data_IF_433637674230
#
_entry.id   IF_433637674230
#
_cell.length_a   1.000
_cell.length_b   1.000
_cell.length_c   1.000
_cell.angle_alpha   90.00
_cell.angle_beta   90.00
_cell.angle_gamma   90.00
#
_symmetry.space_group_name_H-M   'P 1'
#
loop_
_entity.id
_entity.type
_entity.pdbx_description
1 polymer ?
#
# COMPACT_ATOMS: atom_id res chain seq x y z
N UNK A 1 13.77 7.95 -10.82
CA UNK A 1 13.29 6.92 -11.12
C UNK A 1 11.70 7.17 -11.00
N UNK A 2 11.56 5.72 -11.95
CA UNK A 2 10.18 6.05 -11.58
C UNK A 2 9.09 4.58 -11.38
N UNK A 3 8.37 4.53 -10.36
CA UNK A 3 7.92 3.68 -9.50
C UNK A 3 6.25 2.99 -10.22
N UNK A 4 5.81 2.09 -9.83
CA UNK A 4 4.08 1.53 -9.49
C UNK A 4 4.16 0.84 -8.04
N UNK A 5 3.71 1.75 -7.48
CA UNK A 5 3.26 0.91 -6.20
C UNK A 5 1.58 0.45 -6.14
N UNK A 6 1.14 -0.41 -5.92
CA UNK A 6 -0.29 -0.73 -6.03
C UNK A 6 -1.35 -0.64 -4.36
N UNK A 7 -2.52 0.05 -4.99
CA UNK A 7 -3.03 0.49 -3.39
C UNK A 7 -4.54 -0.09 -3.67
N UNK A 8 -5.02 -0.94 -2.57
CA UNK A 8 -6.55 -1.18 -2.94
C UNK A 8 -7.46 -0.10 -1.94
N UNK A 9 -8.55 -0.34 -2.94
CA UNK A 9 -9.75 0.78 -2.64
C UNK A 9 -11.02 -0.25 -1.73
N UNK A 10 -11.46 0.81 -1.15
CA UNK A 10 -12.84 0.20 -0.58
C UNK A 10 -13.81 -0.08 -1.54
N UNK A 11 -13.92 0.78 -2.95
CA UNK A 11 -14.72 1.31 -3.98
C UNK A 11 -16.51 1.14 -3.69
N UNK A 12 -16.65 1.88 -2.40
CA UNK A 12 -17.67 1.62 -1.60
C UNK A 12 -18.94 2.93 -1.74
N UNK A 13 -18.12 4.03 -2.89
CA UNK A 13 -18.49 5.02 -3.03
C UNK A 13 -20.34 5.35 -4.00
N UNK A 14 -20.58 4.00 -3.85
CA UNK A 14 -22.07 3.97 -5.04
C UNK A 14 -22.98 3.94 -4.32
N UNK A 15 -24.04 4.79 -4.48
CA UNK A 15 -25.50 4.90 -3.61
C UNK A 15 -25.85 2.93 -3.76
N UNK A 16 -26.20 3.09 -2.42
CA UNK A 16 -26.33 1.49 -1.96
C UNK A 16 -25.18 0.05 -1.99
N UNK A 17 -24.30 0.45 -2.45
CA UNK A 17 -22.89 0.06 -2.11
C UNK A 17 -22.54 -0.15 -0.44
N UNK A 18 -22.80 0.83 0.33
CA UNK A 18 -22.77 0.74 1.85
C UNK A 18 -23.59 -0.96 2.57
N UNK A 19 -24.85 -0.65 1.79
CA UNK A 19 -25.96 -2.14 1.95
C UNK A 19 -25.52 -3.50 1.51
N UNK A 20 -24.63 -3.54 0.38
CA UNK A 20 -24.53 -4.68 0.27
C UNK A 20 -23.56 -5.69 0.65
N UNK A 21 -23.55 -7.05 0.84
CA UNK A 21 -22.59 -7.96 1.10
C UNK A 21 -21.60 -8.40 0.71
N UNK A 22 -20.76 -7.99 0.37
CA UNK A 22 -19.62 -8.81 -0.49
C UNK A 22 -18.12 -7.85 -0.75
N UNK A 23 -17.40 -8.72 -1.44
CA UNK A 23 -16.17 -8.11 -1.55
C UNK A 23 -16.49 -7.23 -2.85
N UNK A 24 -15.97 -5.59 -2.61
CA UNK A 24 -15.97 -5.00 -3.91
C UNK A 24 -15.08 -4.13 -4.01
N UNK A 25 -13.92 -4.44 -3.49
CA UNK A 25 -12.23 -3.66 -3.35
C UNK A 25 -12.19 -3.85 -5.11
N UNK A 26 -11.19 -2.77 -5.29
CA UNK A 26 -10.57 -2.29 -6.54
C UNK A 26 -9.74 -2.22 -5.91
N UNK A 27 -8.23 -2.36 -7.15
CA UNK A 27 -6.91 -2.14 -6.93
C UNK A 27 -6.36 -0.65 -8.26
N UNK A 28 -5.89 0.70 -7.35
CA UNK A 28 -5.18 1.36 -7.63
C UNK A 28 -3.78 1.24 -8.64
N UNK A 29 -3.18 1.52 -9.52
CA UNK A 29 -1.83 1.42 -9.94
C UNK A 29 -1.64 2.81 -9.37
N UNK A 30 -0.38 3.31 -8.50
CA UNK A 30 -0.08 4.59 -8.39
C UNK A 30 1.33 4.61 -9.17
N UNK A 31 1.38 5.65 -9.73
CA UNK A 31 2.82 5.77 -10.57
C UNK A 31 3.56 6.93 -10.20
N UNK A 32 4.87 6.83 -9.29
CA UNK A 32 5.40 7.90 -8.94
C UNK A 32 6.35 8.26 -9.59
N UNK A 33 6.60 9.30 -10.00
CA UNK A 33 8.09 9.71 -10.33
C UNK A 33 9.42 10.32 -9.83
N UNK A 34 10.45 10.13 -9.66
CA UNK A 34 11.36 10.57 -8.34
C UNK A 34 12.30 11.21 -9.39
N UNK A 35 12.19 12.35 -9.18
CA UNK A 35 13.32 13.57 -8.99
C UNK A 35 13.87 13.43 -7.93
N UNK A 36 15.23 13.05 -7.56
CA UNK A 36 16.23 13.23 -6.23
C UNK A 36 16.64 14.55 -6.02
N UNK A 37 16.25 15.70 -6.90
CA UNK A 37 16.90 17.19 -6.64
C UNK A 37 15.54 17.75 -6.03
N UNK A 38 14.47 16.92 -6.08
CA UNK A 38 13.08 17.65 -5.53
C UNK A 38 13.17 17.16 -4.32
N UNK A 39 12.42 18.44 -3.10
CA UNK A 39 11.94 18.23 -1.76
C UNK A 39 11.03 17.11 -1.67
N UNK A 40 11.17 16.43 -0.44
CA UNK A 40 10.21 15.38 0.30
C UNK A 40 8.96 15.93 0.34
N UNK A 41 8.87 17.55 0.87
CA UNK A 41 7.22 18.15 0.09
C UNK A 41 6.88 18.28 -1.08
N UNK A 42 7.86 18.52 -2.04
CA UNK A 42 7.45 18.73 -3.56
C UNK A 42 7.19 17.75 -3.63
N UNK A 43 8.05 16.23 -3.50
CA UNK A 43 7.14 14.99 -3.89
C UNK A 43 6.33 14.19 -3.38
N UNK A 44 5.48 14.88 -2.06
CA UNK A 44 4.74 14.19 -1.52
C UNK A 44 3.43 14.75 -2.12
N UNK A 45 3.48 16.07 -2.68
CA UNK A 45 2.72 16.92 -3.37
C UNK A 45 2.12 16.52 -4.50
N UNK A 46 3.75 15.88 -5.10
CA UNK A 46 3.55 15.30 -6.09
C UNK A 46 2.45 14.04 -6.33
N UNK A 47 2.73 13.35 -4.90
CA UNK A 47 2.06 11.60 -4.80
C UNK A 47 0.98 12.16 -4.91
N UNK A 48 0.43 13.19 -3.87
CA UNK A 48 -0.96 13.18 -3.47
C UNK A 48 -1.96 14.06 -4.67
N UNK A 49 -1.06 14.33 -5.96
CA UNK A 49 -1.78 15.27 -6.48
C UNK A 49 -2.33 13.37 -7.97
N UNK A 50 -1.39 12.68 -7.93
CA UNK A 50 -1.28 11.51 -8.29
C UNK A 50 -2.18 10.52 -7.76
N UNK A 51 -2.74 10.32 -6.43
CA UNK A 51 -3.50 9.75 -5.40
C UNK A 51 -4.85 10.25 -5.84
N UNK A 52 -5.25 11.63 -6.24
CA UNK A 52 -6.35 12.10 -6.25
C UNK A 52 -6.89 11.88 -7.31
N UNK A 53 -6.27 11.69 -8.77
CA UNK A 53 -6.24 11.75 -9.93
C UNK A 53 -6.60 10.28 -10.10
N UNK A 54 -5.71 9.29 -9.56
CA UNK A 54 -6.55 8.06 -9.75
C UNK A 54 -7.48 7.59 -8.89
N UNK A 55 -7.56 8.43 -7.69
CA UNK A 55 -8.89 7.86 -7.19
C UNK A 55 -10.09 8.56 -7.67
N UNK A 56 -10.32 9.84 -8.49
CA UNK A 56 -11.06 10.16 -9.15
C UNK A 56 -11.75 9.14 -10.50
N UNK A 57 -10.82 8.15 -10.80
CA UNK A 57 -11.06 6.88 -11.90
C UNK A 57 -10.92 5.84 -11.51
N UNK A 58 -11.29 5.63 -9.83
CA UNK A 58 -11.64 3.90 -9.19
C UNK A 58 -12.53 3.18 -9.70
N UNK A 59 -13.49 3.73 -10.50
CA UNK A 59 -14.25 2.75 -11.18
C UNK A 59 -13.97 2.34 -12.52
N UNK A 60 -12.43 2.02 -12.55
CA UNK A 60 -12.32 1.68 -13.34
C UNK A 60 -11.69 0.25 -12.94
N UNK A 61 -12.02 -1.08 -13.53
CA UNK A 61 -11.31 -2.24 -12.92
C UNK A 61 -10.07 -2.48 -13.12
N UNK A 62 -9.04 -3.06 -12.48
CA UNK A 62 -7.77 -3.13 -12.44
C UNK A 62 -7.82 -4.22 -13.66
N UNK A 63 -8.59 -5.03 -13.90
CA UNK A 63 -8.30 -6.03 -15.05
C UNK A 63 -8.58 -5.76 -16.00
N UNK A 64 -9.38 -4.66 -16.31
CA UNK A 64 -9.86 -4.10 -17.51
C UNK A 64 -8.33 -3.01 -17.98
N UNK A 65 -8.17 -2.16 -16.98
CA UNK A 65 -6.69 -1.15 -17.25
C UNK A 65 -5.58 -2.43 -17.82
N UNK A 66 -5.37 -3.34 -17.13
CA UNK A 66 -4.16 -4.30 -17.40
C UNK A 66 -4.67 -5.16 -18.60
N UNK A 67 -5.79 -5.23 -19.48
CA UNK A 67 -6.08 -5.68 -20.42
C UNK A 67 -6.15 -5.23 -21.35
N UNK A 68 -6.05 -3.63 -21.13
CA UNK A 68 -6.14 -2.30 -22.44
C UNK A 68 -4.18 -2.16 -22.13
N UNK A 69 -3.97 -2.50 -21.58
CA UNK A 69 -2.32 -1.47 -21.24
C UNK A 69 -1.57 -2.99 -22.15
N UNK A 70 -2.12 -4.16 -22.92
CA UNK A 70 -1.55 -5.35 -23.48
C UNK A 70 -0.39 -5.45 -22.69
N UNK A 71 -0.08 -5.66 -21.41
CA UNK A 71 1.26 -6.09 -20.44
C UNK A 71 1.30 -7.56 -20.98
N UNK A 72 2.57 -7.93 -21.12
CA UNK A 72 2.82 -9.78 -21.29
C UNK A 72 2.48 -10.05 -20.30
N UNK A 73 1.26 -11.11 -20.01
CA UNK A 73 0.88 -11.93 -19.05
C UNK A 73 1.96 -12.86 -18.82
N UNK A 74 2.93 -12.74 -17.62
CA UNK A 74 3.92 -13.79 -16.67
C UNK A 74 3.09 -14.12 -15.64
N UNK A 75 2.52 -15.85 -15.89
CA UNK A 75 1.99 -15.92 -14.31
C UNK A 75 2.89 -15.90 -12.81
N UNK A 76 4.28 -15.76 -13.06
CA UNK A 76 5.36 -15.71 -12.33
C UNK A 76 4.83 -14.41 -11.89
N UNK A 77 4.75 -13.32 -12.07
CA UNK A 77 5.45 -11.82 -11.65
C UNK A 77 3.75 -10.92 -11.93
N UNK A 78 3.66 -10.52 -10.83
CA UNK A 78 2.13 -9.26 -10.70
C UNK A 78 2.24 -8.49 -12.32
N UNK A 79 1.32 -8.00 -12.79
CA UNK A 79 1.12 -7.19 -13.42
C UNK A 79 1.62 -5.77 -13.14
N UNK A 80 2.45 -4.78 -13.65
CA UNK A 80 2.58 -3.26 -13.21
C UNK A 80 3.15 -3.30 -11.92
N UNK A 81 2.97 -3.59 -10.92
CA UNK A 81 3.69 -3.65 -9.91
C UNK A 81 4.00 -5.32 -9.17
N UNK A 82 5.17 -5.46 -8.45
CA UNK A 82 5.20 -6.10 -7.10
C UNK A 82 5.07 -5.40 -6.01
N UNK A 83 4.84 -4.35 -6.05
CA UNK A 83 4.86 -4.06 -4.07
C UNK A 83 3.46 -3.40 -3.79
N UNK A 84 2.91 -3.75 -2.83
CA UNK A 84 1.63 -2.98 -2.36
C UNK A 84 1.83 -2.28 -1.55
N UNK A 85 0.60 -0.94 -1.41
CA UNK A 85 0.35 -0.33 -0.04
C UNK A 85 -0.91 -0.41 0.13
N UNK A 86 -0.84 -0.98 1.53
CA UNK A 86 -2.62 -0.86 2.08
C UNK A 86 -2.67 -0.35 3.25
N UNK A 87 -3.47 1.01 3.54
CA UNK A 87 -3.97 1.24 4.69
C UNK A 87 -5.53 1.45 4.97
N UNK A 88 -4.91 0.38 6.56
CA UNK A 88 -5.90 0.11 6.87
C UNK A 88 -6.95 1.53 7.76
N UNK A 89 -7.27 2.33 7.18
CA UNK A 89 -8.54 2.95 7.63
C UNK A 89 -9.95 3.03 8.37
N UNK A 90 -10.47 1.57 8.34
CA UNK A 90 -11.53 0.99 8.30
C UNK A 90 -11.82 1.20 9.98
N UNK A 91 -12.65 1.77 10.36
CA UNK A 91 -13.05 1.38 12.16
C UNK A 91 -13.14 0.53 12.52
N UNK A 92 -12.68 0.01 13.40
CA UNK A 92 -12.93 -1.61 14.16
C UNK A 92 -14.17 -1.71 14.48
N UNK A 93 -14.90 -3.09 13.41
CA UNK A 93 -16.29 -3.42 13.55
C UNK A 93 -16.47 -4.21 15.15
N UNK A 94 -16.37 -3.20 16.35
CA UNK A 94 -16.89 -4.05 17.90
C UNK A 94 -18.28 -4.64 17.63
N UNK A 95 -17.62 -6.04 17.00
CA UNK A 95 -18.48 -7.04 17.32
C UNK A 95 -19.59 -7.43 18.57
N UNK A 96 -20.78 -6.66 19.32
CA UNK A 96 -20.98 -6.73 20.97
C UNK A 96 -22.08 -7.95 20.70
N UNK A 97 -21.31 -9.07 21.08
CA UNK A 97 -22.81 -10.06 20.95
C UNK A 97 -23.33 -10.21 22.72
N UNK A 98 -24.87 -10.16 22.98
CA UNK A 98 -25.11 -10.73 23.85
C UNK A 98 -24.96 -11.46 24.81
N UNK A 99 -24.38 -11.35 26.10
CA UNK A 99 -23.82 -12.60 26.65
C UNK A 99 -22.45 -13.78 26.19
N UNK A 100 -21.72 -12.93 25.22
CA UNK A 100 -20.58 -13.52 24.53
C UNK A 100 -19.42 -12.72 24.83
N UNK A 101 -18.29 -13.47 25.56
CA UNK A 101 -17.26 -12.51 25.33
C UNK A 101 -16.34 -12.28 23.83
N UNK A 102 -16.16 -11.45 22.85
CA UNK A 102 -15.37 -11.46 21.69
C UNK A 102 -14.09 -11.05 21.78
N UNK A 103 -13.08 -12.14 21.66
CA UNK A 103 -11.70 -11.96 21.61
C UNK A 103 -11.13 -12.22 19.59
N UNK A 104 -10.33 -11.04 19.51
CA UNK A 104 -9.60 -11.56 18.25
C UNK A 104 -8.79 -11.84 18.56
N UNK A 105 -8.47 -13.07 17.63
CA UNK A 105 -6.94 -14.05 17.37
C UNK A 105 -6.99 -13.33 15.83
N UNK A 106 -5.35 -12.88 16.36
CA UNK A 106 -4.38 -13.19 15.11
C UNK A 106 -3.71 -14.53 14.10
N UNK A 107 -4.31 -15.04 13.30
CA UNK A 107 -3.89 -16.28 12.71
C UNK A 107 -2.88 -15.77 11.22
N UNK A 108 -1.84 -16.56 11.92
CA UNK A 108 -0.86 -16.33 10.61
C UNK A 108 -1.33 -16.96 9.40
N UNK A 109 -1.35 -16.12 8.18
CA UNK A 109 -2.04 -16.79 7.08
C UNK A 109 -0.51 -16.79 6.09
N UNK A 110 -0.60 -18.15 6.18
CA UNK A 110 0.64 -18.73 5.33
C UNK A 110 0.57 -18.56 3.47
N UNK A 111 1.48 -17.37 3.44
CA UNK A 111 1.97 -16.96 1.80
C UNK A 111 1.34 -15.49 1.44
N UNK A 112 2.02 -14.69 0.88
CA UNK A 112 1.75 -13.54 0.21
C UNK A 112 1.34 -13.12 -1.41
N UNK A 113 0.39 -12.41 -1.46
CA UNK A 113 -0.02 -12.25 -2.40
C UNK A 113 0.38 -11.41 -3.61
N UNK A 114 1.40 -10.62 -3.13
CA UNK A 114 2.24 -9.68 -3.72
C UNK A 114 3.74 -9.94 -3.60
N UNK A 115 4.83 -9.54 -4.03
CA UNK A 115 6.30 -9.81 -3.94
C UNK A 115 6.44 -9.19 -2.26
N UNK A 116 5.94 -7.62 -2.07
CA UNK A 116 5.83 -7.09 -1.09
C UNK A 116 4.57 -6.16 -0.33
N UNK A 117 4.45 -6.53 0.70
CA UNK A 117 2.96 -5.82 0.98
C UNK A 117 3.74 -4.88 1.97
N UNK A 118 3.55 -3.54 2.62
CA UNK A 118 3.98 -2.81 3.47
C UNK A 118 2.34 -2.41 3.52
N UNK A 119 1.60 -2.98 5.41
CA UNK A 119 0.57 -2.60 5.81
C UNK A 119 0.94 -1.54 7.04
N UNK A 120 -0.12 -0.19 6.86
CA UNK A 120 -0.15 0.82 7.64
C UNK A 120 -1.83 1.16 8.57
N UNK A 121 -1.55 0.44 9.92
CA UNK A 121 -2.72 0.45 10.82
C UNK A 121 -2.91 1.21 11.55
N UNK A 122 -3.77 2.52 10.84
CA UNK A 122 -3.93 3.58 11.72
C UNK A 122 -4.70 3.38 12.66
N UNK A 123 -5.77 2.94 13.21
CA UNK A 123 -7.05 3.02 13.94
C UNK A 123 -6.69 1.90 15.33
N UNK A 124 -6.10 0.68 14.69
CA UNK A 124 -6.85 -0.38 15.72
C UNK A 124 -5.13 -0.80 16.51
N UNK A 125 -3.86 -1.30 16.03
CA UNK A 125 -2.68 -1.68 16.55
C UNK A 125 -1.69 -0.33 16.38
N UNK A 126 -1.92 0.80 15.19
CA UNK A 126 -1.26 2.14 15.36
C UNK A 126 0.23 1.25 15.04
N UNK A 127 0.39 -0.21 14.04
CA UNK A 127 1.77 -0.38 13.65
C UNK A 127 1.70 -0.54 12.25
N UNK A 128 2.70 -0.61 11.76
CA UNK A 128 3.28 -1.01 10.46
C UNK A 128 3.94 -2.54 10.28
N UNK A 129 3.29 -3.16 8.97
CA UNK A 129 4.39 -4.21 8.80
C UNK A 129 4.08 -4.79 7.93
N UNK A 130 5.61 -5.65 7.04
CA UNK A 130 5.65 -6.35 5.86
C UNK A 130 5.47 -7.29 5.39
N UNK A 131 4.38 -7.96 4.55
CA UNK A 131 4.22 -9.35 4.67
C UNK A 131 5.04 -9.31 2.94
N UNK A 132 5.83 -10.42 2.70
CA UNK A 132 6.70 -10.70 1.46
C UNK A 132 6.51 -12.14 1.03
N UNK A 133 6.95 -12.31 -0.11
CA UNK A 133 6.91 -13.67 -0.50
C UNK A 133 8.64 -14.61 -0.41
N UNK A 134 8.37 -15.42 0.55
CA UNK A 134 9.62 -16.29 0.73
C UNK A 134 10.07 -16.99 -0.21
N UNK A 135 9.65 -16.58 -1.04
CA UNK A 135 10.33 -17.57 -2.46
C UNK A 135 11.02 -16.51 -2.98
N UNK A 136 10.95 -14.89 -2.60
CA UNK A 136 11.68 -13.93 -3.35
C UNK A 136 12.72 -13.15 -2.31
N UNK A 137 12.43 -13.13 -1.03
CA UNK A 137 12.94 -12.06 0.17
C UNK A 137 13.30 -13.22 1.38
N UNK A 138 14.45 -13.32 1.96
CA UNK A 138 15.18 -13.73 2.97
C UNK A 138 14.38 -12.49 4.18
N UNK A 139 14.47 -13.25 5.52
CA UNK A 139 13.96 -12.63 6.66
C UNK A 139 15.04 -11.56 6.51
N UNK A 140 15.99 -11.68 6.61
CA UNK A 140 17.12 -10.41 6.94
C UNK A 140 17.05 -9.07 6.08
N UNK A 141 16.72 -9.38 4.56
CA UNK A 141 16.37 -8.21 3.64
C UNK A 141 15.63 -7.55 4.19
N UNK A 142 14.44 -8.14 4.45
CA UNK A 142 12.46 -7.42 5.01
C UNK A 142 13.22 -6.39 6.33
N UNK A 143 14.04 -7.29 7.46
CA UNK A 143 14.54 -6.68 8.32
C UNK A 143 15.23 -5.35 7.90
N UNK A 144 16.23 -5.53 7.04
CA UNK A 144 16.89 -4.35 6.39
C UNK A 144 16.26 -3.43 5.93
N UNK A 145 15.42 -3.66 5.48
CA UNK A 145 14.03 -2.47 4.11
C UNK A 145 13.43 -1.75 5.56
N UNK A 146 12.65 -2.78 6.65
CA UNK A 146 12.23 -1.77 7.35
C UNK A 146 13.28 -0.89 8.40
N UNK A 147 14.49 -1.56 8.72
CA UNK A 147 14.87 -0.46 9.72
C UNK A 147 15.34 0.92 8.35
N UNK A 148 15.76 0.59 7.08
CA UNK A 148 16.07 1.86 6.16
C UNK A 148 14.44 2.70 6.12
N UNK A 149 13.49 2.15 6.17
CA UNK A 149 11.97 2.82 5.88
C UNK A 149 12.17 3.77 7.07
N UNK A 150 12.58 2.96 8.39
CA UNK A 150 12.43 4.01 10.18
C UNK A 150 13.13 4.99 9.66
N UNK A 151 14.18 4.61 9.37
CA UNK A 151 15.39 5.95 9.15
C UNK A 151 15.31 6.78 8.13
N UNK A 152 14.33 6.58 7.11
CA UNK A 152 13.95 7.34 5.88
C UNK A 152 12.62 8.31 6.38
N UNK A 153 11.86 7.47 7.11
CA UNK A 153 10.57 8.48 7.96
C UNK A 153 11.72 9.62 8.91
N UNK A 154 12.35 9.02 9.81
CA UNK A 154 13.10 10.06 10.85
C UNK A 154 13.48 11.09 10.11
N UNK A 155 14.19 10.89 9.14
CA UNK A 155 15.32 11.62 8.30
C UNK A 155 13.91 13.16 7.66
N UNK A 156 12.84 12.24 7.51
CA UNK A 156 12.07 13.36 6.57
C UNK A 156 11.01 13.89 7.85
N UNK A 157 10.95 13.49 8.78
CA UNK A 157 10.27 14.34 9.74
C UNK A 157 11.52 15.77 10.70
N UNK A 158 13.07 15.07 10.42
CA UNK A 158 13.18 16.27 11.13
C UNK A 158 13.89 17.10 9.66
N UNK A 159 14.12 17.16 8.49
CA UNK A 159 13.62 18.13 7.57
C UNK A 159 12.69 17.94 6.09
N UNK A 160 12.09 17.79 6.45
CA UNK A 160 10.84 17.87 5.15
C UNK A 160 11.26 18.60 4.06
N UNK A 161 12.26 19.43 3.57
CA UNK A 161 12.60 20.43 2.80
C UNK A 161 13.66 20.09 2.30
N UNK A 162 14.37 18.85 2.40
CA UNK A 162 15.64 17.97 2.11
C UNK A 162 15.16 18.03 0.92
N UNK A 163 16.27 17.81 -0.10
CA UNK A 163 16.21 16.92 -1.68
C UNK A 163 16.15 15.48 -1.05
N UNK A 164 15.54 14.60 -2.02
CA UNK A 164 15.73 13.14 -1.91
C UNK A 164 16.90 12.55 -1.78
N UNK A 165 17.54 13.21 -2.50
CA UNK A 165 19.21 12.41 -2.90
C UNK A 165 19.69 12.82 -1.35
N UNK A 166 19.45 13.23 -0.66
CA UNK A 166 20.21 14.05 0.78
C UNK A 166 19.69 13.14 1.80
N UNK A 167 18.60 12.17 1.48
CA UNK A 167 18.04 11.46 2.65
C UNK A 167 18.72 9.95 2.31
N UNK A 168 18.46 9.39 3.90
CA UNK A 168 19.65 8.19 3.89
C UNK A 168 19.23 7.01 3.28
N UNK A 169 20.12 6.63 2.03
CA UNK A 169 19.74 5.65 1.04
C UNK A 169 20.27 4.48 1.28
N UNK A 170 21.32 4.39 2.19
CA UNK A 170 21.94 3.06 2.98
C UNK A 170 21.83 3.20 4.28
N UNK A 171 21.91 2.18 5.17
CA UNK A 171 22.56 1.85 6.28
C UNK A 171 23.50 1.75 6.77
#
# INVERSE_FOLDING_TARGET
DDVVVGMPIANRNHPGAPGCFGTLLNTLALRARIDGKQSFVGFLSQVRATFLEAFEHQDMPFEVLIGQMRVERDPSVSPLFGVMLNVLNTPPAMVALPNLAVERIEIDRCGAQFDLTLTVDRLHTKSIWFEYATDLYQESTVDRLSQRYQNLLDAILEDPGRALDGLPQRT
#
